data_IF_888591032979
#
_entry.id   IF_888591032979
#
_cell.length_a   1.000
_cell.length_b   1.000
_cell.length_c   1.000
_cell.angle_alpha   90.00
_cell.angle_beta   90.00
_cell.angle_gamma   90.00
#
_symmetry.space_group_name_H-M   'P 1'
#
loop_
_entity.id
_entity.type
_entity.pdbx_description
1 polymer ?
#
# COMPACT_ATOMS: atom_id res chain seq x y z
N UNK A 1 -31.85 12.51 47.46
CA UNK A 1 -32.18 11.32 47.37
C UNK A 1 -31.55 10.41 45.95
N UNK A 2 -31.93 11.23 44.37
CA UNK A 2 -30.78 10.16 43.48
C UNK A 2 -29.50 10.29 43.46
N UNK A 3 -28.97 11.39 43.77
CA UNK A 3 -27.32 10.98 43.79
C UNK A 3 -27.07 10.26 44.63
N UNK A 4 -27.17 10.00 45.73
CA UNK A 4 -26.85 8.62 46.85
C UNK A 4 -27.05 7.43 46.42
N UNK A 5 -28.12 7.23 45.46
CA UNK A 5 -28.67 6.41 45.06
C UNK A 5 -27.70 5.17 43.96
N UNK A 6 -27.34 6.79 43.00
CA UNK A 6 -26.55 6.38 41.94
C UNK A 6 -24.68 5.83 42.55
N UNK A 7 -24.36 6.73 43.50
CA UNK A 7 -23.23 6.56 43.98
C UNK A 7 -23.12 5.36 44.80
N UNK A 8 -24.40 4.76 45.65
CA UNK A 8 -23.81 3.61 46.15
C UNK A 8 -24.29 2.66 44.93
N UNK A 9 -24.92 2.79 43.86
CA UNK A 9 -25.12 1.23 42.56
C UNK A 9 -23.25 1.46 42.32
N UNK A 10 -23.00 2.42 42.11
CA UNK A 10 -21.84 2.82 41.75
C UNK A 10 -20.46 2.11 42.37
N UNK A 11 -20.50 2.23 43.59
CA UNK A 11 -19.78 1.35 44.80
C UNK A 11 -19.86 -0.10 45.20
N UNK A 12 -21.06 -0.51 44.75
CA UNK A 12 -21.93 -2.20 44.46
C UNK A 12 -20.41 -2.54 43.62
N UNK A 13 -21.41 -1.99 42.45
CA UNK A 13 -20.31 -2.28 41.32
C UNK A 13 -18.97 -2.31 40.90
N UNK A 14 -18.78 -1.28 41.34
CA UNK A 14 -17.07 -1.50 41.94
C UNK A 14 -16.37 -2.68 42.63
N UNK A 15 -17.26 -2.69 43.42
CA UNK A 15 -16.78 -4.41 44.50
C UNK A 15 -16.88 -5.26 43.71
N UNK A 16 -18.45 -5.81 43.20
CA UNK A 16 -18.20 -6.94 42.86
C UNK A 16 -17.45 -6.81 41.16
N UNK A 17 -16.54 -5.67 41.07
CA UNK A 17 -15.97 -6.04 39.67
C UNK A 17 -14.76 -6.12 40.05
N UNK A 18 -14.35 -5.84 41.19
CA UNK A 18 -12.44 -6.00 41.96
C UNK A 18 -11.77 -7.41 41.56
N UNK A 19 -13.35 -8.24 41.73
CA UNK A 19 -12.50 -9.32 41.40
C UNK A 19 -12.17 -10.10 39.77
N UNK A 20 -12.88 -9.58 38.89
CA UNK A 20 -12.61 -9.56 37.15
C UNK A 20 -12.30 -8.51 36.80
N UNK A 21 -10.80 -8.63 36.23
CA UNK A 21 -9.79 -8.14 35.13
C UNK A 21 -10.48 -6.09 35.69
N UNK A 22 -9.76 -5.97 36.10
CA UNK A 22 -9.27 -4.26 36.28
C UNK A 22 -9.36 -3.45 35.06
N UNK A 23 -9.15 -3.25 34.40
CA UNK A 23 -8.66 -3.24 32.66
C UNK A 23 -10.17 -2.64 31.78
N UNK A 24 -10.79 -3.75 31.58
CA UNK A 24 -12.22 -3.60 31.05
C UNK A 24 -13.26 -2.76 31.76
N UNK A 25 -13.25 -2.51 33.19
CA UNK A 25 -13.74 -2.17 34.22
C UNK A 25 -13.45 -0.50 34.02
N UNK A 26 -12.52 -0.07 34.07
CA UNK A 26 -11.63 1.03 33.60
C UNK A 26 -12.07 1.45 32.64
N UNK A 27 -12.05 0.89 31.57
CA UNK A 27 -12.58 1.72 30.41
C UNK A 27 -14.18 1.91 30.03
N UNK A 28 -14.81 0.78 30.97
CA UNK A 28 -16.57 1.14 30.97
C UNK A 28 -16.89 2.14 31.71
N UNK A 29 -16.23 2.31 33.20
CA UNK A 29 -16.31 3.15 33.77
C UNK A 29 -16.38 4.97 33.03
N UNK A 30 -14.88 4.80 32.46
CA UNK A 30 -14.80 6.27 32.09
C UNK A 30 -15.79 6.55 30.60
N UNK A 31 -16.44 5.77 30.12
CA UNK A 31 -17.47 5.89 28.95
C UNK A 31 -18.90 5.88 29.70
N UNK A 32 -19.30 5.26 31.07
CA UNK A 32 -20.66 5.31 31.47
C UNK A 32 -21.18 6.61 31.81
N UNK A 33 -20.01 7.55 32.26
CA UNK A 33 -20.34 8.74 32.90
C UNK A 33 -21.49 8.75 34.68
N UNK A 34 -20.83 7.92 35.37
CA UNK A 34 -21.66 7.46 36.21
C UNK A 34 -23.06 6.84 36.11
N UNK A 35 -23.48 6.21 34.82
CA UNK A 35 -24.71 5.50 35.12
C UNK A 35 -24.02 4.03 34.69
N UNK A 36 -24.85 3.20 34.87
CA UNK A 36 -25.06 1.55 34.92
C UNK A 36 -24.70 1.24 33.46
N UNK A 37 -24.59 2.04 32.37
CA UNK A 37 -24.46 1.16 31.30
C UNK A 37 -23.55 2.51 30.09
N UNK A 38 -23.03 2.13 28.99
CA UNK A 38 -22.60 2.90 27.73
C UNK A 38 -23.52 2.92 26.37
N UNK A 39 -23.73 4.04 26.44
CA UNK A 39 -24.37 4.08 25.85
C UNK A 39 -23.99 3.68 23.78
N UNK A 40 -24.50 3.22 23.03
CA UNK A 40 -23.82 2.67 21.82
C UNK A 40 -23.33 3.02 20.95
N UNK A 41 -23.95 4.82 21.07
CA UNK A 41 -23.68 5.99 19.91
C UNK A 41 -21.90 6.64 20.76
N UNK A 42 -22.19 6.82 21.88
CA UNK A 42 -20.83 7.23 22.41
C UNK A 42 -19.60 6.03 22.31
N UNK A 43 -20.21 4.73 22.27
CA UNK A 43 -18.74 3.69 22.01
C UNK A 43 -18.94 3.96 20.43
N UNK A 44 -19.84 4.44 19.74
CA UNK A 44 -19.45 4.38 18.10
C UNK A 44 -18.80 5.49 18.34
N UNK A 45 -18.93 6.93 18.56
CA UNK A 45 -18.56 7.75 18.14
C UNK A 45 -16.92 8.06 19.01
N UNK A 46 -16.80 6.76 19.97
CA UNK A 46 -15.07 7.51 20.64
C UNK A 46 -14.37 6.81 19.82
N UNK A 47 -14.95 5.34 18.87
CA UNK A 47 -13.90 4.77 18.12
C UNK A 47 -13.87 5.53 16.76
N UNK A 48 -14.95 5.78 16.10
CA UNK A 48 -14.74 6.88 15.28
C UNK A 48 -14.06 8.27 15.28
N UNK A 49 -13.94 8.67 16.44
CA UNK A 49 -13.07 9.97 16.92
C UNK A 49 -11.38 9.58 17.04
N UNK A 50 -10.99 7.93 17.13
CA UNK A 50 -9.55 7.41 17.27
C UNK A 50 -9.37 7.47 15.61
N UNK A 51 -10.57 7.69 14.54
CA UNK A 51 -9.81 6.97 13.37
C UNK A 51 -10.66 5.47 13.21
N UNK A 52 -10.87 4.89 13.90
CA UNK A 52 -11.80 3.64 13.73
C UNK A 52 -12.78 3.88 12.82
N UNK A 53 -13.52 3.19 11.58
CA UNK A 53 -14.36 2.80 10.69
C UNK A 53 -14.69 1.76 10.63
N UNK A 54 -16.26 1.64 10.43
CA UNK A 54 -17.38 0.10 9.94
C UNK A 54 -16.60 -0.09 8.83
N UNK A 55 -16.02 0.48 8.43
CA UNK A 55 -15.61 -0.44 6.65
C UNK A 55 -14.02 -1.46 6.83
N UNK A 56 -13.20 -1.04 8.42
CA UNK A 56 -12.15 -2.40 8.65
C UNK A 56 -12.91 -3.57 9.10
N UNK A 57 -12.96 -4.50 8.43
CA UNK A 57 -13.12 -5.77 8.38
C UNK A 57 -12.77 -6.26 10.07
N UNK A 58 -11.99 -6.15 10.83
CA UNK A 58 -11.48 -6.49 12.06
C UNK A 58 -12.77 -5.92 13.13
N UNK A 59 -13.32 -4.69 12.26
CA UNK A 59 -14.42 -4.30 13.45
C UNK A 59 -16.12 -4.74 13.15
N UNK A 60 -16.03 -5.35 11.67
CA UNK A 60 -17.15 -5.45 11.43
C UNK A 60 -18.34 -6.00 11.91
N UNK A 61 -17.98 -7.10 12.47
CA UNK A 61 -18.28 -7.98 14.06
C UNK A 61 -18.97 -6.83 14.98
N UNK A 62 -17.75 -6.10 15.35
CA UNK A 62 -18.28 -5.49 16.48
C UNK A 62 -19.56 -4.04 16.14
N UNK A 63 -19.22 -3.56 14.75
CA UNK A 63 -20.23 -2.85 14.58
C UNK A 63 -21.55 -3.12 14.13
N UNK A 64 -22.10 -4.54 13.84
CA UNK A 64 -22.79 -5.21 13.83
C UNK A 64 -23.28 -5.86 14.97
N UNK A 65 -22.75 -5.79 16.16
CA UNK A 65 -23.05 -6.18 17.59
C UNK A 65 -23.83 -4.75 18.31
N UNK A 66 -22.90 -3.77 18.12
CA UNK A 66 -23.48 -2.74 18.58
C UNK A 66 -24.27 -1.89 17.69
N UNK A 67 -25.01 -2.71 16.79
CA UNK A 67 -26.42 -2.20 16.01
C UNK A 67 -27.42 -2.84 16.42
N UNK A 68 -26.77 -4.43 16.37
CA UNK A 68 -27.96 -5.18 17.08
C UNK A 68 -28.27 -5.32 18.82
N UNK A 69 -27.78 -5.10 19.27
CA UNK A 69 -27.62 -4.44 20.84
C UNK A 69 -28.42 -3.52 21.39
N UNK A 70 -29.04 -2.73 20.95
CA UNK A 70 -30.00 -1.30 20.85
C UNK A 70 -29.09 -0.29 21.45
N UNK A 71 -29.42 0.62 22.51
CA UNK A 71 -29.04 1.78 22.39
C UNK A 71 -28.40 1.52 24.31
N UNK A 72 -28.27 0.59 24.90
CA UNK A 72 -27.42 0.67 26.11
C UNK A 72 -26.93 -0.59 26.43
N UNK A 73 -25.89 -0.42 26.92
CA UNK A 73 -24.32 -1.66 26.55
C UNK A 73 -24.02 -2.01 28.56
N UNK A 74 -24.61 -2.68 29.20
CA UNK A 74 -24.63 -3.16 30.08
C UNK A 74 -22.95 -3.76 30.14
N UNK A 75 -22.16 -4.00 31.55
CA UNK A 75 -20.74 -4.20 31.58
C UNK A 75 -21.01 -5.38 31.14
N UNK A 76 -21.45 -6.52 30.98
CA UNK A 76 -21.13 -7.76 30.76
C UNK A 76 -20.97 -7.83 29.65
N UNK A 77 -22.05 -6.99 28.96
CA UNK A 77 -21.94 -7.20 27.12
C UNK A 77 -20.61 -5.93 26.77
N UNK A 78 -20.41 -5.10 27.21
CA UNK A 78 -19.39 -4.30 27.06
C UNK A 78 -17.96 -5.14 27.04
N UNK A 79 -17.77 -5.93 28.37
CA UNK A 79 -16.75 -6.67 28.00
C UNK A 79 -16.59 -7.67 26.84
N UNK A 80 -17.88 -8.45 26.59
CA UNK A 80 -17.86 -9.62 25.53
C UNK A 80 -17.30 -8.87 24.24
N UNK A 81 -18.07 -7.24 23.83
CA UNK A 81 -18.10 -6.49 22.75
C UNK A 81 -16.16 -6.32 22.57
N UNK A 82 -15.64 -5.87 23.52
CA UNK A 82 -14.06 -5.79 23.84
C UNK A 82 -13.34 -7.19 23.57
N UNK A 83 -13.89 -7.78 24.17
CA UNK A 83 -12.96 -9.36 24.22
C UNK A 83 -12.91 -9.35 22.74
N UNK A 84 -14.05 -9.58 22.62
CA UNK A 84 -14.16 -10.07 20.45
C UNK A 84 -14.13 -9.10 19.67
N UNK A 85 -13.63 -8.01 19.90
CA UNK A 85 -13.03 -6.82 19.15
C UNK A 85 -11.70 -7.34 18.84
N UNK A 86 -10.95 -7.85 20.17
CA UNK A 86 -9.30 -7.98 20.23
C UNK A 86 -9.01 -6.50 20.82
N UNK A 87 -7.57 -6.44 20.97
CA UNK A 87 -6.73 -5.35 21.42
C UNK A 87 -6.84 -4.18 20.85
N UNK A 88 -7.58 -3.95 19.47
CA UNK A 88 -7.74 -3.11 18.55
C UNK A 88 -8.71 -1.88 19.49
N UNK A 89 -9.97 -2.87 19.68
CA UNK A 89 -10.49 -1.48 20.25
C UNK A 89 -10.17 -0.84 21.97
N UNK A 90 -9.21 -1.97 22.28
CA UNK A 90 -8.91 -1.41 24.01
C UNK A 90 -8.21 -0.34 23.72
N UNK A 91 -7.02 -0.64 22.67
CA UNK A 91 -6.10 0.57 22.19
C UNK A 91 -6.60 1.73 22.12
N UNK A 92 -7.68 1.86 21.47
CA UNK A 92 -8.43 2.70 21.32
C UNK A 92 -9.15 3.67 22.26
N UNK A 93 -9.57 3.17 22.90
CA UNK A 93 -10.50 3.52 24.28
C UNK A 93 -9.33 3.97 24.83
N UNK A 94 -8.08 3.88 24.87
CA UNK A 94 -7.33 3.91 25.80
C UNK A 94 -6.08 5.31 25.13
N UNK A 95 -6.23 5.52 23.88
CA UNK A 95 -5.34 6.10 22.97
C UNK A 95 -4.14 5.94 22.81
N UNK A 96 -4.24 4.25 22.61
CA UNK A 96 -2.85 3.60 22.54
C UNK A 96 -2.61 3.11 21.17
N UNK A 97 -3.39 3.73 20.19
CA UNK A 97 -3.08 3.46 18.66
C UNK A 97 -1.90 4.48 18.12
N UNK A 98 -1.60 4.23 16.93
CA UNK A 98 -0.16 4.79 16.38
C UNK A 98 -0.65 6.54 16.45
N UNK A 99 -1.87 7.12 16.29
CA UNK A 99 -1.85 8.19 16.42
C UNK A 99 -3.24 8.65 17.86
N UNK A 100 -2.76 8.66 19.29
CA UNK A 100 -3.27 9.28 19.70
C UNK A 100 -4.53 10.15 19.85
N UNK A 101 -4.31 10.91 19.79
CA UNK A 101 -5.06 11.92 19.50
C UNK A 101 -4.93 12.19 17.71
N UNK A 102 -6.09 11.37 17.41
CA UNK A 102 -6.56 11.31 16.31
C UNK A 102 -7.66 12.74 15.52
N UNK A 103 -8.41 12.92 16.26
CA UNK A 103 -9.12 14.07 15.92
C UNK A 103 -8.09 15.39 15.63
N UNK A 104 -7.48 15.81 16.72
CA UNK A 104 -6.51 16.41 16.50
C UNK A 104 -5.61 16.52 15.55
N UNK A 105 -5.36 15.36 15.33
CA UNK A 105 -4.30 15.06 13.86
C UNK A 105 -5.61 15.49 12.44
N UNK A 106 -6.39 15.19 12.63
CA UNK A 106 -7.77 15.19 11.35
C UNK A 106 -7.80 16.52 11.11
N UNK A 107 -7.83 17.48 12.40
CA UNK A 107 -8.37 19.25 12.30
C UNK A 107 -6.93 19.70 11.32
N UNK A 108 -5.92 19.93 12.29
CA UNK A 108 -4.56 19.69 11.24
C UNK A 108 -4.34 19.30 9.55
N UNK A 109 -4.94 18.30 9.44
CA UNK A 109 -5.22 17.74 8.32
C UNK A 109 -6.38 18.23 7.15
N UNK A 110 -7.18 18.53 7.85
CA UNK A 110 -8.88 19.64 7.23
C UNK A 110 -7.65 20.98 7.10
N UNK A 111 -7.04 21.61 8.04
CA UNK A 111 -6.20 23.05 7.65
C UNK A 111 -5.48 22.80 6.69
N UNK A 112 -4.29 21.88 6.05
CA UNK A 112 -3.76 21.52 5.68
C UNK A 112 -4.12 21.57 4.24
N UNK A 113 -5.09 20.60 4.21
CA UNK A 113 -5.51 20.32 3.14
C UNK A 113 -6.52 21.44 2.05
N UNK A 114 -6.80 22.40 3.06
CA UNK A 114 -7.45 23.71 2.55
C UNK A 114 -6.53 24.61 2.02
N UNK A 115 -5.72 24.97 2.53
CA UNK A 115 -4.38 25.46 2.04
C UNK A 115 -3.66 25.06 0.69
N UNK A 116 -3.80 23.45 0.90
CA UNK A 116 -2.82 23.33 -0.28
C UNK A 116 -3.85 23.37 -1.55
N UNK A 117 -5.27 23.09 -1.49
CA UNK A 117 -6.38 22.88 -2.23
C UNK A 117 -6.39 24.47 -3.33
N UNK A 118 -5.77 25.77 -2.79
CA UNK A 118 -5.77 26.94 -3.09
C UNK A 118 -4.74 26.73 -4.35
N UNK A 119 -3.44 26.12 -4.12
CA UNK A 119 -2.20 25.90 -5.09
C UNK A 119 -2.95 26.01 -6.82
N UNK A 120 -3.23 26.13 -7.31
CA UNK A 120 -3.71 26.23 -8.76
C UNK A 120 -2.34 26.24 -9.54
N UNK A 121 -1.10 26.06 -8.87
CA UNK A 121 0.21 26.45 -10.56
C UNK A 121 0.61 25.12 -10.81
N UNK A 122 0.19 24.26 -10.62
CA UNK A 122 0.20 22.58 -11.62
C UNK A 122 -0.34 22.76 -12.28
N UNK A 123 0.28 21.45 -13.68
CA UNK A 123 -0.55 21.25 -15.09
C UNK A 123 -0.32 19.97 -14.71
N UNK A 124 -1.45 19.57 -15.52
CA UNK A 124 -1.81 18.13 -14.93
C UNK A 124 -0.45 16.80 -15.82
N UNK A 125 -0.40 16.04 -15.64
CA UNK A 125 1.15 15.34 -16.66
C UNK A 125 0.70 14.58 -18.22
N UNK A 126 1.01 14.91 -18.53
CA UNK A 126 0.99 14.37 -20.69
C UNK A 126 2.21 13.78 -20.90
N UNK A 127 2.72 13.13 -20.57
CA UNK A 127 3.79 12.74 -21.17
C UNK A 127 2.96 11.10 -21.77
N UNK A 128 1.64 10.76 -21.27
CA UNK A 128 0.98 9.69 -21.71
C UNK A 128 -0.49 10.32 -21.74
N UNK A 129 -0.87 10.09 -23.60
CA UNK A 129 -2.56 10.44 -23.29
C UNK A 129 -3.57 10.22 -22.39
N UNK A 130 -3.86 9.04 -21.52
CA UNK A 130 -4.53 9.26 -20.63
C UNK A 130 -4.18 9.90 -19.19
N UNK A 131 -3.36 10.31 -18.86
CA UNK A 131 -3.06 11.38 -18.12
C UNK A 131 -3.62 12.63 -18.22
N UNK A 132 -3.20 13.01 -19.56
CA UNK A 132 -3.47 14.38 -19.72
C UNK A 132 -5.71 14.57 -19.71
N UNK A 133 -6.01 13.94 -19.89
CA UNK A 133 -7.62 13.70 -19.72
C UNK A 133 -8.10 13.66 -18.19
N UNK A 134 -7.28 13.51 -17.16
CA UNK A 134 -8.09 13.59 -16.12
C UNK A 134 -8.15 14.99 -15.49
N UNK A 135 -9.74 14.79 -14.70
CA UNK A 135 -9.99 16.06 -14.53
C UNK A 135 -8.90 17.21 -13.72
N UNK A 136 -8.02 18.07 -14.25
CA UNK A 136 -7.15 18.56 -12.84
C UNK A 136 -7.70 19.26 -11.57
N UNK A 137 -9.13 19.40 -11.56
CA UNK A 137 -9.03 19.89 -10.46
C UNK A 137 -10.09 18.63 -8.94
N UNK A 138 -8.98 17.98 -9.55
CA UNK A 138 -9.07 15.89 -8.93
C UNK A 138 -8.66 16.57 -7.45
N UNK A 139 -8.59 16.79 -6.06
CA UNK A 139 -7.57 16.72 -5.17
C UNK A 139 -8.09 16.14 -3.78
N UNK A 140 -7.21 15.09 -3.42
CA UNK A 140 -7.49 13.65 -2.89
C UNK A 140 -6.68 13.66 -2.10
N UNK A 141 -6.81 13.37 -0.11
CA UNK A 141 -5.70 12.78 0.14
C UNK A 141 -6.47 11.22 1.30
N UNK A 142 -5.56 10.66 1.39
CA UNK A 142 -6.23 9.26 2.07
C UNK A 142 -4.82 8.84 2.95
N UNK A 143 -5.10 8.89 4.70
CA UNK A 143 -4.01 8.34 5.00
C UNK A 143 -4.49 6.78 5.75
N UNK A 144 -3.78 6.04 6.15
CA UNK A 144 -4.04 4.83 6.93
C UNK A 144 -2.62 4.38 8.09
N UNK A 145 -2.87 4.16 9.07
CA UNK A 145 -2.03 4.03 10.07
C UNK A 145 -1.61 2.36 10.21
N UNK A 146 -1.08 2.07 10.52
CA UNK A 146 -0.78 0.42 11.12
C UNK A 146 -1.61 -0.23 12.03
N UNK A 147 -2.27 0.56 12.87
CA UNK A 147 -3.38 0.33 13.50
C UNK A 147 -5.10 0.11 13.02
N UNK A 148 -5.06 0.81 11.65
CA UNK A 148 -5.50 1.19 10.48
C UNK A 148 -6.78 2.56 10.88
N UNK A 149 -6.45 3.22 12.08
CA UNK A 149 -7.05 4.24 11.67
C UNK A 149 -7.07 5.08 10.24
N UNK A 150 -8.10 5.89 9.62
CA UNK A 150 -8.64 5.94 8.46
C UNK A 150 -8.43 7.58 8.98
N UNK A 151 -7.99 8.53 7.92
CA UNK A 151 -8.58 9.63 7.41
C UNK A 151 -8.76 9.85 6.12
N UNK A 152 -9.58 10.65 5.78
CA UNK A 152 -9.69 10.63 3.98
C UNK A 152 -10.40 11.90 4.07
N UNK A 153 -10.23 12.42 3.22
CA UNK A 153 -10.55 14.03 2.23
C UNK A 153 -10.26 14.62 0.80
N UNK A 154 -11.42 15.01 0.69
CA UNK A 154 -11.86 15.59 -1.38
C UNK A 154 -12.10 13.76 -2.09
N UNK A 155 -11.01 14.18 -3.19
CA UNK A 155 -11.51 12.89 -4.03
C UNK A 155 -10.65 11.74 -3.69
N UNK A 156 -10.64 11.69 -2.57
CA UNK A 156 -10.18 10.17 -1.91
C UNK A 156 -10.18 8.97 -2.67
N UNK A 157 -11.93 8.74 -3.07
CA UNK A 157 -12.50 7.66 -3.88
C UNK A 157 -12.77 7.57 -4.98
N UNK A 158 -11.34 8.45 -5.71
CA UNK A 158 -11.71 8.20 -7.35
C UNK A 158 -10.06 7.50 -7.62
N UNK A 159 -10.91 6.82 -8.35
CA UNK A 159 -9.73 5.60 -9.11
C UNK A 159 -8.71 6.67 -10.11
N UNK A 160 -7.23 6.07 -9.78
CA UNK A 160 -6.46 7.47 -10.67
C UNK A 160 -5.10 5.80 -10.69
N UNK A 161 -4.37 6.54 -11.63
CA UNK A 161 -3.13 5.60 -12.39
C UNK A 161 -1.94 5.37 -11.23
N UNK A 162 -1.85 4.57 -10.56
CA UNK A 162 -0.89 3.93 -10.07
C UNK A 162 0.67 4.35 -10.49
N UNK A 163 0.91 4.37 -11.45
CA UNK A 163 2.63 5.17 -12.18
C UNK A 163 3.24 4.71 -11.00
N UNK A 164 4.63 5.24 -11.16
CA UNK A 164 5.42 5.13 -10.50
C UNK A 164 5.52 4.61 -8.67
N UNK A 165 3.96 4.91 -8.49
CA UNK A 165 3.63 4.33 -6.91
C UNK A 165 4.18 3.07 -6.78
N UNK A 166 3.64 2.59 -7.87
CA UNK A 166 3.93 1.16 -8.10
C UNK A 166 5.79 -0.16 -7.30
N UNK A 167 7.01 0.98 -7.63
CA UNK A 167 7.88 0.75 -7.78
C UNK A 167 8.61 0.07 -6.41
N UNK A 168 7.86 1.20 -5.30
CA UNK A 168 8.35 0.42 -3.70
C UNK A 168 7.70 -1.11 -3.01
N UNK A 169 6.25 -1.00 -3.98
CA UNK A 169 5.56 -2.38 -4.08
C UNK A 169 6.52 -3.92 -5.07
N UNK A 170 6.53 -3.28 -5.71
CA UNK A 170 7.54 -4.53 -6.83
C UNK A 170 8.52 -4.86 -6.07
N UNK A 171 9.24 -4.06 -5.57
CA UNK A 171 10.65 -3.87 -4.50
C UNK A 171 10.29 -5.28 -3.71
N UNK A 172 9.47 -4.87 -2.60
CA UNK A 172 9.12 -5.88 -1.52
C UNK A 172 8.37 -7.00 -1.92
N UNK A 173 7.37 -7.21 -3.28
CA UNK A 173 7.00 -8.38 -3.57
C UNK A 173 8.85 -9.12 -4.52
N UNK A 174 9.51 -8.46 -4.77
CA UNK A 174 10.92 -9.09 -5.31
C UNK A 174 11.49 -9.50 -4.23
N UNK A 175 11.60 -9.12 -2.90
CA UNK A 175 12.30 -9.06 -1.77
C UNK A 175 11.76 -10.42 -1.03
N UNK A 176 10.53 -10.42 -1.17
CA UNK A 176 9.23 -11.68 -0.10
C UNK A 176 9.38 -12.92 -1.21
N UNK A 177 10.22 -12.80 -2.59
CA UNK A 177 10.00 -13.78 -3.12
C UNK A 177 11.57 -14.61 -3.19
N UNK A 178 12.42 -13.46 -3.08
CA UNK A 178 13.95 -13.84 -3.00
C UNK A 178 14.95 -13.43 -2.14
N UNK A 179 14.50 -12.58 -1.46
CA UNK A 179 15.30 -12.38 0.29
C UNK A 179 16.34 -11.02 -0.86
N UNK A 180 16.20 -10.08 0.31
CA UNK A 180 17.41 -9.16 0.34
C UNK A 180 18.43 -9.02 -0.61
N UNK A 181 19.80 -10.45 -0.11
CA UNK A 181 20.76 -10.74 -0.67
C UNK A 181 20.62 -10.83 -2.15
N UNK A 182 19.50 -11.87 -2.36
CA UNK A 182 19.49 -12.21 -4.24
C UNK A 182 18.84 -10.41 -4.54
N UNK A 183 18.25 -10.47 -4.25
CA UNK A 183 17.62 -8.73 -4.76
C UNK A 183 18.86 -8.32 -5.03
N UNK A 184 19.44 -7.55 -4.64
CA UNK A 184 20.78 -6.53 -4.38
C UNK A 184 22.32 -7.03 -5.18
N UNK A 185 22.21 -8.49 -5.28
CA UNK A 185 22.94 -8.48 -6.58
C UNK A 185 22.46 -8.34 -7.92
N UNK A 186 21.34 -7.58 -8.04
CA UNK A 186 20.97 -7.21 -9.23
C UNK A 186 20.51 -5.73 -9.11
N UNK A 187 20.51 -5.30 -8.14
CA UNK A 187 20.03 -3.85 -7.84
C UNK A 187 20.63 -3.20 -6.66
N UNK A 188 21.65 -1.71 -6.68
CA UNK A 188 21.77 -1.17 -5.70
C UNK A 188 21.50 -0.36 -4.52
N UNK A 189 21.92 -0.11 -3.87
CA UNK A 189 21.18 0.85 -2.60
C UNK A 189 22.20 2.46 -2.51
N UNK A 190 22.37 2.85 -3.99
CA UNK A 190 23.25 3.49 -3.77
C UNK A 190 21.96 5.32 -4.39
N UNK A 191 22.79 6.06 -3.84
CA UNK A 191 21.59 7.47 -4.57
C UNK A 191 22.21 7.46 -5.87
N UNK A 192 21.47 7.77 -7.17
CA UNK A 192 21.79 7.99 -8.07
C UNK A 192 22.51 9.37 -8.43
N UNK A 193 21.92 10.30 -7.80
CA UNK A 193 22.35 11.58 -7.85
C UNK A 193 22.15 12.21 -9.11
N UNK A 194 21.04 11.43 -9.90
CA UNK A 194 20.85 11.74 -11.63
C UNK A 194 19.45 11.65 -11.49
N UNK A 195 18.39 12.16 -12.55
CA UNK A 195 17.16 12.30 -13.18
C UNK A 195 16.92 10.15 -13.10
N UNK A 196 15.58 10.08 -12.55
CA UNK A 196 14.93 9.06 -12.30
C UNK A 196 14.86 8.46 -13.73
N UNK A 197 14.41 8.14 -14.76
CA UNK A 197 15.00 7.86 -16.06
C UNK A 197 16.28 8.13 -16.77
N UNK A 198 17.18 8.41 -16.11
CA UNK A 198 18.76 8.23 -16.31
C UNK A 198 19.27 7.14 -17.16
N UNK A 199 19.88 6.58 -18.28
CA UNK A 199 20.15 5.39 -18.45
C UNK A 199 21.16 4.73 -17.85
N UNK A 200 22.08 5.60 -16.71
CA UNK A 200 23.15 5.33 -15.98
C UNK A 200 23.04 3.86 -15.10
N UNK A 201 23.78 2.81 -15.32
CA UNK A 201 24.12 1.91 -14.41
C UNK A 201 25.43 1.73 -13.39
N UNK A 202 25.26 1.45 -12.13
CA UNK A 202 26.55 1.57 -11.53
C UNK A 202 27.35 0.12 -12.34
N UNK A 203 28.39 0.19 -12.39
CA UNK A 203 29.62 -1.08 -12.29
C UNK A 203 30.18 -1.49 -10.90
N UNK A 204 29.76 -2.55 -11.05
CA UNK A 204 30.66 -3.69 -9.87
C UNK A 204 31.27 -4.70 -10.01
N UNK A 205 32.34 -5.20 -9.00
CA UNK A 205 33.18 -6.07 -9.77
C UNK A 205 32.55 -7.32 -9.23
N UNK A 206 33.22 -8.39 -9.72
CA UNK A 206 33.21 -9.85 -9.38
C UNK A 206 33.14 -9.98 -8.17
N UNK A 207 33.71 -9.15 -7.25
CA UNK A 207 33.34 -9.57 -6.02
C UNK A 207 32.14 -9.01 -4.89
N UNK A 208 31.57 -8.26 -5.77
CA UNK A 208 30.79 -6.82 -5.60
C UNK A 208 30.98 -5.64 -4.94
N UNK A 209 31.99 -5.21 -5.10
CA UNK A 209 32.32 -4.17 -4.26
C UNK A 209 31.93 -3.03 -5.55
N UNK A 210 31.69 -1.98 -5.07
CA UNK A 210 30.98 -0.96 -6.28
C UNK A 210 32.48 -0.01 -6.48
N UNK A 211 32.87 -0.02 -8.00
CA UNK A 211 33.30 0.98 -8.86
C UNK A 211 32.83 1.99 -9.04
N UNK A 212 33.22 3.32 -9.04
CA UNK A 212 32.17 4.37 -8.95
C UNK A 212 31.47 4.69 -10.45
N UNK A 213 30.49 5.55 -10.81
CA UNK A 213 30.24 5.43 -12.20
C UNK A 213 30.83 5.53 -13.31
N UNK A 214 31.98 5.54 -13.26
CA UNK A 214 33.37 6.66 -14.15
C UNK A 214 34.30 6.00 -14.05
N UNK A 215 34.34 4.56 -13.88
CA UNK A 215 35.90 3.81 -14.29
C UNK A 215 35.95 3.97 -15.88
N UNK A 216 36.65 4.74 -16.63
CA UNK A 216 36.76 4.58 -17.89
C UNK A 216 37.88 3.60 -18.49
N UNK A 217 38.45 3.22 -17.10
CA UNK A 217 39.83 2.19 -17.88
C UNK A 217 39.84 1.04 -17.62
N UNK A 218 38.42 0.43 -17.10
CA UNK A 218 38.94 -1.22 -17.36
C UNK A 218 37.44 -2.01 -18.16
N UNK A 219 37.26 -1.49 -19.03
CA UNK A 219 36.54 -2.93 -20.22
C UNK A 219 36.63 -3.74 -20.56
N UNK A 220 38.02 -4.52 -19.88
CA UNK A 220 38.41 -5.81 -19.83
C UNK A 220 38.10 -6.91 -18.58
N UNK A 221 37.34 -6.36 -17.78
CA UNK A 221 36.83 -6.82 -16.47
C UNK A 221 35.43 -7.03 -16.52
N UNK A 222 35.46 -8.95 -16.26
CA UNK A 222 33.95 -9.12 -15.75
C UNK A 222 32.92 -7.95 -15.05
N UNK A 223 32.73 -6.85 -15.61
CA UNK A 223 31.69 -6.51 -14.38
C UNK A 223 30.41 -6.62 -14.55
N UNK A 224 29.47 -6.29 -13.47
CA UNK A 224 28.09 -6.41 -13.53
C UNK A 224 27.56 -4.81 -13.50
N UNK A 225 26.55 -4.62 -14.69
CA UNK A 225 26.43 -3.44 -14.65
C UNK A 225 24.89 -3.51 -13.73
N UNK A 226 24.58 -2.73 -13.06
CA UNK A 226 23.22 -3.47 -11.93
C UNK A 226 22.57 -1.59 -11.68
N UNK A 227 21.19 -1.14 -11.83
CA UNK A 227 20.80 0.01 -11.67
C UNK A 227 21.19 0.16 -9.98
N UNK A 228 21.11 1.85 -9.94
CA UNK A 228 21.42 2.21 -8.84
C UNK A 228 20.71 1.93 -7.50
N UNK A 229 19.28 2.12 -7.91
CA UNK A 229 18.64 1.29 -6.79
C UNK A 229 17.13 1.01 -6.79
N UNK A 230 16.43 0.52 -6.65
CA UNK A 230 14.61 0.21 -7.01
C UNK A 230 14.17 1.27 -7.49
N UNK A 231 13.93 2.76 -6.70
CA UNK A 231 13.10 3.68 -7.36
C UNK A 231 13.66 4.18 -8.22
N UNK A 232 15.06 4.29 -9.28
CA UNK A 232 14.80 4.98 -10.45
C UNK A 232 14.34 3.77 -11.47
N UNK A 233 13.67 4.14 -12.19
CA UNK A 233 13.59 3.42 -13.64
C UNK A 233 13.98 2.38 -13.85
N UNK A 234 15.28 2.20 -14.34
CA UNK A 234 16.07 1.02 -14.41
C UNK A 234 16.09 0.14 -13.07
N UNK A 235 15.72 0.57 -11.83
CA UNK A 235 15.68 -0.43 -10.94
C UNK A 235 14.31 -1.15 -10.67
N UNK A 236 13.82 -0.32 -10.78
CA UNK A 236 12.23 -0.61 -10.83
C UNK A 236 11.78 -1.44 -12.11
N UNK A 237 12.29 -1.47 -13.67
CA UNK A 237 11.96 -2.22 -14.07
C UNK A 237 12.74 -3.65 -13.95
N UNK A 238 14.45 -3.67 -12.93
CA UNK A 238 15.04 -4.54 -12.84
C UNK A 238 14.33 -5.48 -11.47
N UNK A 239 13.79 -4.58 -10.54
CA UNK A 239 13.04 -5.65 -9.52
C UNK A 239 11.37 -6.09 -10.12
N UNK A 240 10.74 -5.51 -10.93
CA UNK A 240 10.04 -6.41 -11.54
C UNK A 240 9.95 -7.69 -12.62
N UNK A 241 11.46 -7.60 -13.30
CA UNK A 241 11.92 -8.51 -13.69
C UNK A 241 12.49 -9.75 -13.06
N UNK A 242 12.42 -9.36 -11.74
CA UNK A 242 12.81 -10.61 -10.76
C UNK A 242 11.69 -11.19 -10.12
N UNK A 243 10.76 -11.08 -10.48
CA UNK A 243 9.75 -11.26 -9.81
C UNK A 243 8.75 -12.16 -10.51
N UNK A 244 8.83 -13.57 -9.69
CA UNK A 244 8.69 -14.76 -10.51
C UNK A 244 9.15 -14.74 -11.92
N UNK A 245 10.62 -14.84 -12.05
CA UNK A 245 11.29 -14.77 -13.49
C UNK A 245 10.84 -16.14 -14.67
N UNK A 246 10.90 -17.47 -13.55
CA UNK A 246 10.09 -18.47 -14.45
C UNK A 246 8.62 -18.75 -14.91
N UNK A 247 8.12 -17.81 -14.82
CA UNK A 247 6.32 -17.87 -14.83
C UNK A 247 5.78 -17.27 -15.83
N UNK A 248 4.76 -17.58 -16.57
CA UNK A 248 4.62 -16.98 -18.19
C UNK A 248 4.28 -15.31 -17.58
N UNK A 249 4.26 -14.23 -18.47
CA UNK A 249 3.53 -13.03 -18.24
C UNK A 249 2.36 -13.00 -17.70
N UNK A 250 1.16 -13.48 -17.92
CA UNK A 250 -0.07 -13.79 -17.14
C UNK A 250 -0.22 -14.59 -16.02
N UNK A 251 0.55 -15.31 -15.54
CA UNK A 251 1.01 -15.65 -14.17
C UNK A 251 1.73 -14.40 -13.40
N UNK A 252 3.01 -13.51 -13.94
CA UNK A 252 3.26 -13.02 -13.13
C UNK A 252 2.37 -11.74 -13.16
N UNK A 253 1.65 -11.07 -13.91
CA UNK A 253 0.95 -10.07 -13.99
C UNK A 253 -0.24 -10.30 -12.99
N UNK A 254 -0.86 -11.59 -12.78
CA UNK A 254 -1.74 -12.27 -11.45
C UNK A 254 -1.09 -12.18 -10.49
N UNK A 255 -0.01 -12.56 -10.51
CA UNK A 255 0.79 -12.34 -9.04
C UNK A 255 0.88 -11.04 -8.60
N UNK A 256 0.92 -10.46 -9.50
CA UNK A 256 1.15 -8.66 -8.81
C UNK A 256 0.47 -8.26 -8.48
N UNK A 257 -1.12 -8.35 -9.39
CA UNK A 257 -2.37 -7.58 -8.87
C UNK A 257 -2.76 -8.45 -7.57
N UNK A 258 -2.90 -9.68 -7.73
CA UNK A 258 -3.43 -10.84 -6.11
C UNK A 258 -2.06 -9.50 -4.73
N UNK A 259 -0.89 -9.46 -5.14
CA UNK A 259 -0.39 -9.32 -3.92
C UNK A 259 -1.23 -7.60 -4.02
N UNK A 260 -1.03 -6.78 -4.62
CA UNK A 260 -1.73 -5.42 -4.83
C UNK A 260 -2.90 -5.50 -3.98
N UNK A 261 -4.28 -6.24 -4.50
CA UNK A 261 -5.21 -6.63 -3.86
C UNK A 261 -4.65 -6.89 -2.35
N UNK A 262 -4.12 -8.19 -2.01
CA UNK A 262 -3.99 -8.21 -0.78
C UNK A 262 -3.91 -6.62 0.13
N UNK A 263 -2.84 -6.14 0.04
CA UNK A 263 -2.64 -4.73 0.23
C UNK A 263 -4.04 -4.02 0.59
N UNK A 264 -4.83 -4.02 -0.22
CA UNK A 264 -6.36 -3.39 -0.35
C UNK A 264 -6.96 -3.89 0.84
N UNK A 265 -7.05 -5.32 1.01
CA UNK A 265 -7.79 -5.86 2.18
C UNK A 265 -8.48 -7.09 1.11
N UNK A 266 -8.34 -7.07 -0.61
CA UNK A 266 -8.84 -7.97 -1.13
C UNK A 266 -8.17 -9.69 -0.49
N UNK A 267 -9.57 -10.74 -0.50
CA UNK A 267 -9.61 -11.55 -0.28
C UNK A 267 -10.13 -12.46 -1.59
N UNK A 268 -9.61 -13.90 -1.64
CA UNK A 268 -9.65 -14.85 -2.68
C UNK A 268 -10.90 -15.24 -2.57
N UNK A 269 -11.34 -15.35 -1.32
CA UNK A 269 -12.74 -15.97 -1.04
C UNK A 269 -13.50 -14.52 -2.01
N UNK A 270 -13.32 -13.46 -1.86
CA UNK A 270 -14.13 -11.88 -2.67
C UNK A 270 -14.18 -12.45 -4.10
N UNK A 271 -15.50 -12.93 -5.00
CA UNK A 271 -15.92 -13.06 -6.40
C UNK A 271 -14.35 -12.17 -7.13
N UNK A 272 -14.20 -12.91 -7.93
CA UNK A 272 -13.19 -12.61 -8.75
C UNK A 272 -13.46 -11.92 -9.88
N UNK A 273 -13.47 -10.55 -9.91
CA UNK A 273 -13.47 -9.26 -11.05
C UNK A 273 -13.69 -7.65 -10.26
N UNK A 274 -14.55 -7.35 -9.05
CA UNK A 274 -14.75 -6.19 -9.09
C UNK A 274 -13.56 -5.43 -8.19
N UNK A 275 -12.87 -5.97 -7.10
CA UNK A 275 -12.19 -5.16 -6.27
C UNK A 275 -10.27 -5.21 -6.19
N UNK A 276 -10.02 -6.29 -7.13
CA UNK A 276 -8.40 -6.27 -8.03
C UNK A 276 -8.41 -4.91 -8.73
N UNK A 277 -7.30 -4.31 -8.75
CA UNK A 277 -6.35 -3.30 -9.43
C UNK A 277 -6.58 -3.48 -10.65
N UNK A 278 -7.58 -2.29 -11.29
CA UNK A 278 -7.81 -2.46 -12.42
C UNK A 278 -6.73 -2.61 -13.77
N UNK A 279 -6.65 -2.80 -14.66
CA UNK A 279 -5.78 -3.53 -15.58
C UNK A 279 -5.94 -3.05 -16.93
N UNK A 280 -5.34 -1.37 -16.90
CA UNK A 280 -6.26 -0.71 -18.18
C UNK A 280 -5.29 -0.86 -19.39
N UNK A 281 -5.49 -1.60 -20.50
CA UNK A 281 -5.01 -2.12 -21.44
C UNK A 281 -5.08 -0.46 -22.70
N UNK A 282 -5.78 0.09 -22.60
CA UNK A 282 -5.37 1.38 -23.43
C UNK A 282 -4.22 2.10 -22.79
N UNK A 283 -4.56 2.31 -21.47
CA UNK A 283 -3.08 3.30 -20.68
C UNK A 283 -1.46 2.40 -21.21
N UNK A 284 -1.66 1.07 -20.97
CA UNK A 284 -0.66 0.55 -21.05
C UNK A 284 -0.18 0.51 -22.16
N UNK A 285 -0.88 0.32 -23.53
CA UNK A 285 -0.90 0.23 -24.90
C UNK A 285 0.17 1.96 -24.82
N UNK A 286 -0.11 2.74 -24.59
CA UNK A 286 -0.22 4.10 -24.67
C UNK A 286 1.37 4.60 -24.44
N UNK A 287 1.88 4.22 -23.00
CA UNK A 287 2.94 3.79 -22.04
C UNK A 287 3.77 3.02 -23.02
N UNK A 288 3.67 1.85 -23.75
CA UNK A 288 4.08 1.38 -24.57
C UNK A 288 4.73 2.39 -25.29
N UNK A 289 3.98 3.11 -26.06
CA UNK A 289 4.02 4.00 -27.70
C UNK A 289 5.14 4.85 -27.12
N UNK A 290 4.94 5.65 -25.68
CA UNK A 290 5.25 7.04 -25.10
C UNK A 290 6.83 6.23 -24.39
N UNK A 291 7.19 5.12 -23.99
CA UNK A 291 8.30 4.36 -22.91
C UNK A 291 9.80 4.30 -23.78
N UNK A 292 9.78 4.78 -24.95
CA UNK A 292 11.18 4.94 -25.83
C UNK A 292 12.32 4.86 -24.26
N UNK A 293 12.46 5.40 -23.55
CA UNK A 293 13.49 5.79 -22.64
C UNK A 293 13.48 3.92 -21.61
N UNK A 294 12.78 3.68 -21.00
CA UNK A 294 12.12 2.39 -20.46
C UNK A 294 12.45 1.31 -21.35
N UNK A 295 11.91 1.43 -22.51
CA UNK A 295 12.44 -0.04 -23.60
C UNK A 295 13.72 -0.21 -23.42
N UNK A 296 14.74 1.18 -23.90
CA UNK A 296 15.94 1.28 -24.17
C UNK A 296 17.07 0.62 -22.46
N UNK A 297 16.44 1.07 -21.65
CA UNK A 297 16.84 0.31 -20.61
C UNK A 297 16.57 -1.17 -20.25
N UNK A 298 15.46 -1.52 -20.40
CA UNK A 298 15.26 -3.09 -20.50
C UNK A 298 16.29 -3.45 -21.22
N UNK A 299 16.42 -2.84 -22.78
CA UNK A 299 17.55 -3.60 -23.71
C UNK A 299 18.90 -3.30 -23.11
N UNK A 300 19.30 -2.70 -22.25
CA UNK A 300 20.66 -1.98 -21.55
C UNK A 300 20.63 -3.33 -20.77
N UNK A 301 19.60 -3.60 -19.98
CA UNK A 301 19.68 -4.75 -18.60
C UNK A 301 19.97 -5.82 -19.51
N UNK A 302 19.45 -6.17 -20.31
CA UNK A 302 19.41 -7.70 -20.88
C UNK A 302 20.69 -7.36 -21.35
N UNK A 303 21.27 -6.69 -21.86
CA UNK A 303 22.56 -6.26 -23.02
C UNK A 303 24.15 -6.45 -22.01
N UNK A 304 23.74 -5.86 -20.68
CA UNK A 304 24.45 -5.77 -19.59
C UNK A 304 24.15 -7.27 -18.86
N UNK A 305 23.67 -8.58 -19.07
CA UNK A 305 23.60 -9.58 -18.25
C UNK A 305 22.64 -9.53 -16.91
N UNK A 306 22.07 -8.21 -16.49
CA UNK A 306 22.13 -8.11 -15.33
C UNK A 306 20.42 -8.18 -15.18
N UNK A 307 19.20 -8.10 -16.12
CA UNK A 307 18.05 -8.82 -16.62
C UNK A 307 17.78 -10.42 -16.14
N UNK A 308 17.67 -10.75 -15.78
CA UNK A 308 17.62 -12.67 -15.87
C UNK A 308 16.56 -12.86 -17.04
N UNK A 309 16.70 -13.79 -17.81
CA UNK A 309 16.15 -14.21 -19.10
C UNK A 309 16.62 -16.03 -19.32
N UNK A 310 15.68 -16.71 -20.11
CA UNK A 310 15.94 -17.64 -20.36
C UNK A 310 16.13 -17.57 -21.84
N UNK A 311 17.33 -18.53 -22.54
CA UNK A 311 17.89 -18.17 -23.60
C UNK A 311 16.56 -18.96 -24.49
N UNK A 312 15.91 -19.94 -23.99
CA UNK A 312 15.29 -20.70 -24.82
C UNK A 312 13.74 -20.04 -25.46
N UNK A 313 12.92 -19.40 -24.38
CA UNK A 313 11.74 -18.22 -25.21
C UNK A 313 11.85 -17.58 -26.15
N UNK A 314 12.99 -17.02 -26.74
CA UNK A 314 13.48 -15.85 -27.40
C UNK A 314 12.90 -16.69 -29.29
N UNK A 315 12.48 -17.79 -29.80
CA UNK A 315 11.65 -18.45 -30.52
C UNK A 315 10.23 -18.84 -30.85
N UNK A 316 10.19 -19.12 -29.71
CA UNK A 316 8.69 -19.95 -29.74
C UNK A 316 7.72 -19.32 -29.67
N UNK A 317 7.05 -18.13 -29.04
CA UNK A 317 6.03 -17.53 -28.89
C UNK A 317 5.46 -16.37 -29.72
N UNK A 318 5.92 -16.44 -31.31
CA UNK A 318 5.40 -15.49 -32.08
C UNK A 318 4.13 -16.22 -32.91
N UNK A 319 3.03 -16.30 -31.97
CA UNK A 319 1.92 -16.77 -32.39
C UNK A 319 1.19 -15.54 -33.37
N UNK A 320 0.94 -16.20 -34.57
CA UNK A 320 0.62 -15.06 -35.60
C UNK A 320 -0.98 -14.28 -35.78
N UNK A 321 -1.62 -14.61 -34.45
CA UNK A 321 -2.86 -14.52 -34.71
C UNK A 321 -3.31 -14.16 -33.22
N UNK A 322 -2.36 -13.22 -32.75
CA UNK A 322 -2.98 -12.93 -31.60
C UNK A 322 -2.49 -11.53 -31.25
N UNK A 323 -3.27 -10.26 -32.07
CA UNK A 323 -3.40 -8.52 -32.11
C UNK A 323 -1.95 -8.25 -32.71
N UNK A 324 -1.60 -7.92 -33.47
CA UNK A 324 -0.61 -6.63 -34.68
C UNK A 324 0.41 -6.24 -33.57
N UNK A 325 0.43 -5.98 -32.38
CA UNK A 325 0.75 -5.29 -31.67
C UNK A 325 2.03 -5.73 -31.02
N UNK A 326 2.48 -7.18 -30.70
CA UNK A 326 3.93 -7.87 -30.28
C UNK A 326 5.28 -7.20 -31.48
N UNK A 327 5.18 -6.49 -31.98
CA UNK A 327 6.00 -6.69 -33.22
C UNK A 327 7.84 -6.08 -32.76
N UNK A 328 8.06 -5.56 -31.29
CA UNK A 328 9.26 -4.97 -31.27
C UNK A 328 9.68 -4.82 -29.75
N UNK A 329 9.17 -5.60 -29.05
CA UNK A 329 10.17 -5.69 -27.65
C UNK A 329 10.06 -7.44 -27.36
N UNK A 330 11.31 -7.85 -27.31
CA UNK A 330 11.86 -8.91 -26.81
C UNK A 330 11.13 -8.96 -25.00
N UNK A 331 10.26 -10.60 -24.82
CA UNK A 331 9.45 -10.74 -23.96
C UNK A 331 10.15 -10.28 -22.53
N UNK A 332 11.50 -10.42 -22.38
CA UNK A 332 11.32 -10.06 -21.05
C UNK A 332 11.73 -8.66 -20.71
N UNK A 333 11.71 -7.66 -21.80
CA UNK A 333 12.15 -6.18 -21.40
C UNK A 333 10.21 -6.19 -21.30
N UNK A 334 9.56 -6.43 -22.32
CA UNK A 334 8.09 -6.05 -22.55
C UNK A 334 7.65 -6.41 -21.20
N UNK A 335 7.79 -7.99 -20.60
CA UNK A 335 6.85 -8.25 -19.23
C UNK A 335 7.32 -7.35 -18.35
N UNK A 336 8.76 -6.83 -18.24
CA UNK A 336 9.34 -6.20 -16.94
C UNK A 336 8.53 -5.03 -17.27
N UNK A 337 8.39 -3.93 -18.45
CA UNK A 337 7.70 -3.42 -18.38
C UNK A 337 6.29 -2.63 -18.14
N UNK A 338 5.59 -4.22 -18.37
CA UNK A 338 4.20 -4.30 -18.00
C UNK A 338 4.13 -4.36 -16.75
N UNK A 339 5.20 -4.79 -16.15
CA UNK A 339 5.11 -5.12 -14.49
C UNK A 339 5.32 -3.70 -13.59
N UNK A 340 6.06 -2.70 -14.75
CA UNK A 340 6.43 -1.62 -14.28
C UNK A 340 5.16 -0.19 -14.68
#
# INVERSE_FOLDING_TARGET
MKKKRIQDNHKNLLNSLKEKSNREANLFFSLCEGQNFVESKKLKKALNNSGLQSSDNRLEGLFKRLEAHGEKIVFEDFVSIIRTSGLLVEKSLRGELAIPDFSYFSENLDTMFDEVKKNQSGELASYIPPLAEVDPDQFGIAIITTDGQIYQRGDSNVDFSIQSMCKPFNYCFAMEKLGLEKVHKHVGQEPSGRQFDDLTLLARTASGNLQGAYGKDNLKGHFKRVPFNPMVNAGAIMTAGLINPDESHTQRLRFIRQNFGRLIGWSPKDNFGSDLPRFNKNMARQENFKGYNNIAMGYLLMATGSLPHKETELHNDIHPDEDEFDFYTEPAVTEALKLY
#
